data_IF_245789699717
#
_entry.id   IF_245789699717
#
_cell.length_a   1.000
_cell.length_b   1.000
_cell.length_c   1.000
_cell.angle_alpha   90.00
_cell.angle_beta   90.00
_cell.angle_gamma   90.00
#
_symmetry.space_group_name_H-M   'P 1'
#
loop_
_entity.id
_entity.type
_entity.pdbx_description
1 polymer ?
#
# COMPACT_ATOMS: atom_id res chain seq x y z
N UNK A 1 24.57 -0.39 -4.61
CA UNK A 1 23.37 -1.39 -4.09
C UNK A 1 22.35 -0.52 -3.11
N UNK A 2 21.22 -0.02 -3.32
CA UNK A 2 20.34 0.59 -1.80
C UNK A 2 20.04 -0.67 -1.00
N UNK A 3 19.65 -0.27 0.19
CA UNK A 3 18.95 -1.57 1.47
C UNK A 3 17.53 -1.21 0.65
N UNK A 4 17.51 -2.87 1.21
CA UNK A 4 15.96 -3.02 1.15
C UNK A 4 15.28 -2.20 2.25
N UNK A 5 14.22 -1.64 2.17
CA UNK A 5 13.51 -1.17 3.22
C UNK A 5 12.20 -1.71 3.37
N UNK A 6 11.60 -1.83 4.86
CA UNK A 6 10.48 -2.49 4.89
C UNK A 6 9.35 -1.26 5.29
N UNK A 7 7.97 -1.27 4.82
CA UNK A 7 7.00 -0.31 5.44
C UNK A 7 5.88 -1.53 5.62
N UNK A 8 5.82 -0.97 6.89
CA UNK A 8 4.28 -1.66 8.04
C UNK A 8 3.70 -0.81 7.88
N UNK A 9 2.59 -1.41 7.93
CA UNK A 9 1.35 -0.87 8.03
C UNK A 9 0.26 -1.21 8.42
N UNK A 10 -0.62 -0.97 9.58
CA UNK A 10 -1.95 -1.96 9.84
C UNK A 10 -3.49 -0.35 9.61
N UNK A 11 -4.19 -1.26 9.72
CA UNK A 11 -5.56 -0.30 10.31
C UNK A 11 -6.81 -1.50 10.49
N UNK A 12 -7.84 -1.33 10.36
CA UNK A 12 -9.01 -2.29 10.94
C UNK A 12 -10.38 -1.68 10.69
N UNK A 13 -11.55 -2.97 10.51
CA UNK A 13 -12.72 -2.71 9.77
C UNK A 13 -13.63 -2.91 11.03
N UNK A 14 -15.04 -2.52 11.10
CA UNK A 14 -15.63 -2.75 12.85
C UNK A 14 -16.34 -4.01 11.63
N UNK A 15 -16.22 -4.58 10.87
CA UNK A 15 -16.78 -5.80 10.86
C UNK A 15 -16.53 -7.13 10.77
N UNK A 16 -17.22 -8.22 11.05
CA UNK A 16 -16.78 -9.64 10.67
C UNK A 16 -15.77 -9.61 9.88
N UNK A 17 -15.11 -10.53 10.37
CA UNK A 17 -13.97 -11.15 8.87
C UNK A 17 -14.36 -11.71 7.43
N UNK A 18 -15.98 -12.67 7.94
CA UNK A 18 -16.40 -13.51 6.56
C UNK A 18 -16.74 -12.46 6.11
N UNK A 19 -17.72 -10.94 6.32
CA UNK A 19 -18.05 -9.88 5.97
C UNK A 19 -17.06 -9.25 5.18
N UNK A 20 -16.15 -8.98 5.36
CA UNK A 20 -14.96 -8.32 4.57
C UNK A 20 -14.40 -9.40 3.83
N UNK A 21 -14.25 -10.85 4.05
CA UNK A 21 -13.23 -11.55 2.77
C UNK A 21 -14.57 -11.63 2.23
N UNK A 22 -15.66 -11.99 2.03
CA UNK A 22 -16.64 -11.72 0.78
C UNK A 22 -16.74 -10.62 0.11
N UNK A 23 -17.08 -9.25 0.54
CA UNK A 23 -16.50 -8.12 -0.04
C UNK A 23 -15.16 -8.49 -1.07
N UNK A 24 -13.89 -8.87 -0.48
CA UNK A 24 -12.87 -9.22 -1.18
C UNK A 24 -12.77 -10.06 -2.45
N UNK A 25 -13.41 -11.13 -1.84
CA UNK A 25 -13.71 -12.30 -2.85
C UNK A 25 -14.44 -12.13 -4.19
N UNK A 26 -15.84 -10.82 -4.07
CA UNK A 26 -16.58 -10.68 -5.25
C UNK A 26 -15.90 -9.43 -6.03
N UNK A 27 -15.36 -8.18 -5.06
CA UNK A 27 -15.46 -7.27 -6.53
C UNK A 27 -13.81 -6.70 -5.69
N UNK A 28 -12.70 -7.45 -5.77
CA UNK A 28 -11.32 -6.57 -5.35
C UNK A 28 -11.01 -5.57 -5.91
N UNK A 29 -11.30 -5.40 -7.57
CA UNK A 29 -10.75 -4.50 -8.10
C UNK A 29 -11.10 -3.39 -7.56
N UNK A 30 -12.97 -3.41 -7.69
CA UNK A 30 -13.28 -1.59 -6.91
C UNK A 30 -12.82 -1.38 -5.63
N UNK A 31 -12.61 -1.86 -4.91
CA UNK A 31 -11.71 -1.46 -3.48
C UNK A 31 -10.24 -1.36 -3.78
N UNK A 32 -9.47 -1.84 -4.84
CA UNK A 32 -8.52 -1.34 -4.95
C UNK A 32 -7.92 -0.81 -5.82
N UNK A 33 -8.98 -0.05 -6.60
CA UNK A 33 -8.88 0.67 -7.71
C UNK A 33 -9.42 2.60 -7.01
N UNK A 34 -9.93 2.29 -5.94
CA UNK A 34 -10.24 3.44 -4.91
C UNK A 34 -8.82 3.63 -4.20
N UNK A 35 -8.24 2.69 -3.71
CA UNK A 35 -6.89 2.64 -2.72
C UNK A 35 -5.92 3.00 -3.33
N UNK A 36 -5.79 2.52 -4.58
CA UNK A 36 -4.34 2.76 -5.84
C UNK A 36 -4.59 4.25 -6.02
N UNK A 37 -5.80 4.84 -6.54
CA UNK A 37 -6.04 6.36 -6.60
C UNK A 37 -5.71 6.73 -5.41
N UNK A 38 -5.75 6.32 -4.09
CA UNK A 38 -5.89 7.56 -2.97
C UNK A 38 -4.54 7.58 -2.91
N UNK A 39 -3.60 6.21 -3.05
CA UNK A 39 -2.43 6.24 -2.69
C UNK A 39 -1.69 6.87 -3.52
N UNK A 40 -1.73 7.26 -5.12
CA UNK A 40 -1.39 7.86 -6.02
C UNK A 40 -1.80 9.37 -5.93
N UNK A 41 -2.67 9.74 -5.51
CA UNK A 41 -3.15 11.25 -5.39
C UNK A 41 -1.76 11.58 -4.09
N UNK A 42 -2.10 10.72 -2.98
CA UNK A 42 -1.26 11.28 -1.55
C UNK A 42 0.63 11.40 -2.12
N UNK A 43 0.80 10.11 -2.37
CA UNK A 43 2.31 10.28 -3.45
C UNK A 43 2.88 11.90 -4.26
N UNK A 44 1.46 12.03 -5.11
CA UNK A 44 1.61 13.19 -6.06
C UNK A 44 1.76 14.49 -4.86
N UNK A 45 0.96 14.40 -3.58
CA UNK A 45 0.88 15.92 -3.02
C UNK A 45 2.50 15.50 -2.30
N UNK A 46 2.64 14.49 -1.62
CA UNK A 46 4.01 14.69 -0.57
C UNK A 46 5.20 14.87 -2.08
N UNK A 47 5.22 14.96 -3.45
CA UNK A 47 6.25 15.23 -4.03
C UNK A 47 6.38 16.40 -4.04
N UNK A 48 4.35 17.15 -4.92
CA UNK A 48 4.56 18.37 -4.93
C UNK A 48 5.25 19.57 -3.36
N UNK A 49 4.64 18.79 -2.48
CA UNK A 49 5.83 19.77 -1.09
C UNK A 49 7.18 19.74 -0.87
N UNK A 50 7.78 18.11 -1.29
CA UNK A 50 9.35 18.07 -1.54
C UNK A 50 9.38 18.68 -2.29
N UNK A 51 9.30 19.09 -3.46
CA UNK A 51 9.80 19.59 -4.34
C UNK A 51 10.47 20.98 -4.60
N UNK A 52 10.30 21.62 -3.15
CA UNK A 52 10.69 23.13 -2.85
C UNK A 52 12.38 22.40 -2.25
N UNK A 53 12.08 21.08 -1.53
CA UNK A 53 13.43 20.99 -0.44
C UNK A 53 14.23 20.98 -2.14
N UNK A 54 13.87 19.78 -3.29
CA UNK A 54 14.70 19.42 -4.00
C UNK A 54 15.01 20.14 -5.17
N UNK A 55 14.86 21.48 -4.38
CA UNK A 55 15.70 22.73 -5.46
C UNK A 55 14.92 23.19 -6.57
N UNK A 56 13.44 22.76 -6.79
CA UNK A 56 12.07 23.17 -7.91
C UNK A 56 12.62 22.13 -8.81
N UNK A 57 12.82 20.94 -8.96
CA UNK A 57 13.18 19.82 -9.44
C UNK A 57 11.68 19.11 -9.59
N UNK A 58 11.36 18.72 -11.00
CA UNK A 58 9.97 18.25 -10.92
C UNK A 58 10.07 16.58 -10.35
N UNK A 59 9.24 15.78 -9.15
CA UNK A 59 9.20 14.92 -8.72
C UNK A 59 8.19 14.21 -9.36
N UNK A 60 7.95 12.48 -10.17
CA UNK A 60 6.91 12.03 -10.52
C UNK A 60 6.98 10.82 -9.76
N UNK A 61 5.43 11.06 -9.42
CA UNK A 61 5.16 9.59 -8.17
C UNK A 61 3.80 8.90 -8.38
N UNK A 62 3.95 8.75 -10.24
CA UNK A 62 2.65 7.97 -10.24
C UNK A 62 3.01 6.47 -10.20
N UNK A 63 1.84 5.87 -9.63
CA UNK A 63 1.86 4.25 -9.17
C UNK A 63 0.59 3.86 -9.60
N UNK A 64 1.15 2.28 -10.45
CA UNK A 64 0.40 1.39 -10.53
C UNK A 64 0.75 0.36 -9.03
N UNK A 65 -0.33 0.00 -8.99
CA UNK A 65 -0.61 -1.34 -8.15
C UNK A 65 -1.37 -2.49 -8.46
N UNK A 66 -0.68 -3.87 -8.49
CA UNK A 66 -1.20 -4.68 -9.14
C UNK A 66 -1.45 -6.34 -8.27
N UNK A 67 -3.15 -6.49 -8.01
CA UNK A 67 -2.87 -8.05 -7.70
C UNK A 67 -2.23 -9.03 -7.97
N UNK A 68 -1.34 -9.43 -7.72
CA UNK A 68 -1.27 -10.95 -8.28
C UNK A 68 -1.52 -12.06 -7.76
N UNK A 69 -1.64 -12.34 -6.65
CA UNK A 69 -2.49 -13.50 -5.66
C UNK A 69 -2.99 -13.28 -5.01
N UNK A 70 -4.27 -13.58 -4.28
CA UNK A 70 -5.40 -13.52 -3.50
C UNK A 70 -5.46 -15.38 -3.30
N UNK A 71 -4.78 -15.60 -1.68
CA UNK A 71 -5.34 -17.20 -1.44
C UNK A 71 -5.58 -16.85 0.39
N UNK A 72 -6.22 -18.03 0.53
CA UNK A 72 -6.76 -18.06 1.96
C UNK A 72 -5.98 -19.34 2.62
N UNK A 73 -5.29 -19.12 3.79
CA UNK A 73 -4.38 -19.93 4.74
C UNK A 73 -4.87 -19.34 6.46
N UNK A 74 -4.26 -20.58 6.97
CA UNK A 74 -4.23 -20.73 8.42
C UNK A 74 -3.45 -20.25 9.08
N UNK A 75 -3.90 -19.45 9.76
CA UNK A 75 -2.10 -18.49 10.53
C UNK A 75 -1.29 -19.21 11.98
N UNK A 76 -1.12 -19.67 11.56
CA UNK A 76 0.66 -20.81 12.20
C UNK A 76 -0.24 -19.92 13.57
N UNK A 77 -0.01 -18.47 13.94
CA UNK A 77 0.24 -17.56 15.31
C UNK A 77 -1.32 -17.75 15.63
N UNK A 78 -2.23 -17.97 15.12
CA UNK A 78 -3.39 -17.92 16.20
C UNK A 78 -4.47 -19.12 15.60
N UNK A 79 -3.90 -19.46 14.42
CA UNK A 79 -4.73 -21.03 14.33
C UNK A 79 -6.18 -20.79 13.24
N UNK A 80 -6.33 -19.12 13.31
CA UNK A 80 -7.19 -18.87 12.51
C UNK A 80 -7.32 -18.51 11.20
N UNK A 81 -8.47 -18.07 10.78
CA UNK A 81 -8.39 -17.92 8.88
C UNK A 81 -7.33 -16.58 8.70
N UNK A 82 -6.79 -16.78 7.53
CA UNK A 82 -6.24 -15.58 6.93
C UNK A 82 -6.09 -15.20 5.33
N UNK A 83 -6.78 -14.28 5.04
CA UNK A 83 -6.46 -14.00 3.77
C UNK A 83 -5.37 -12.89 3.26
N UNK A 84 -4.13 -13.80 2.33
CA UNK A 84 -3.30 -12.77 2.03
C UNK A 84 -3.56 -12.54 0.48
N UNK A 85 -3.18 -10.91 0.49
CA UNK A 85 -3.07 -10.56 -0.45
C UNK A 85 -1.71 -10.60 -1.35
N UNK A 86 -1.29 -10.68 -2.64
CA UNK A 86 0.04 -10.46 -3.05
C UNK A 86 -0.17 -9.21 -3.95
N UNK A 87 0.85 -8.16 -3.49
CA UNK A 87 0.43 -7.00 -4.20
C UNK A 87 2.39 -6.63 -4.85
N UNK A 88 2.23 -5.45 -5.98
CA UNK A 88 3.29 -5.17 -6.72
C UNK A 88 2.81 -3.92 -7.34
N UNK A 89 3.63 -3.16 -6.23
CA UNK A 89 4.05 -1.70 -6.15
C UNK A 89 4.76 -0.90 -7.67
N UNK A 90 4.31 -0.20 -8.77
CA UNK A 90 5.56 0.00 -9.05
C UNK A 90 5.25 1.48 -9.76
N UNK A 91 6.20 2.03 -10.51
CA UNK A 91 6.26 3.32 -10.89
C UNK A 91 5.30 3.21 -11.93
N UNK A 92 4.37 3.74 -12.67
CA UNK A 92 2.98 3.80 -13.94
C UNK A 92 4.19 4.68 -14.83
N UNK A 93 5.07 5.63 -14.42
CA UNK A 93 5.69 6.46 -15.50
C UNK A 93 7.10 6.53 -15.25
N UNK A 94 8.24 6.37 -16.03
CA UNK A 94 9.81 6.77 -15.59
C UNK A 94 10.05 8.04 -16.62
N UNK A 95 10.78 8.38 -15.84
CA UNK A 95 11.67 8.36 -14.68
C UNK A 95 10.26 8.83 -13.66
N UNK A 96 10.90 7.85 -12.33
CA UNK A 96 9.62 8.18 -10.85
C UNK A 96 10.66 7.51 -9.67
N UNK A 97 10.31 9.04 -8.89
CA UNK A 97 11.03 8.38 -7.17
C UNK A 97 10.23 7.19 -6.73
N UNK A 98 8.88 6.45 -7.04
CA UNK A 98 8.47 5.22 -6.98
C UNK A 98 9.27 4.07 -7.09
N UNK A 99 9.57 3.24 -5.94
CA UNK A 99 10.35 1.99 -6.47
C UNK A 99 9.64 1.03 -6.80
N UNK A 100 10.42 -0.46 -7.38
CA UNK A 100 9.31 -1.49 -7.79
C UNK A 100 9.17 -1.93 -5.70
N UNK A 101 8.09 -2.21 -5.40
CA UNK A 101 7.61 -2.44 -3.87
C UNK A 101 7.04 -3.88 -4.01
N UNK A 102 7.38 -5.33 -3.44
CA UNK A 102 6.70 -6.13 -3.54
C UNK A 102 6.19 -5.74 -1.77
N UNK A 103 4.84 -6.44 -1.94
CA UNK A 103 3.97 -6.30 -0.55
C UNK A 103 2.83 -7.44 -0.29
N UNK A 104 2.53 -7.60 0.92
CA UNK A 104 1.24 -8.22 1.49
C UNK A 104 0.50 -7.67 2.11
N UNK A 105 -0.61 -7.91 1.94
CA UNK A 105 -1.40 -7.31 2.89
C UNK A 105 -2.29 -8.62 3.39
N UNK A 106 -2.35 -8.94 4.80
CA UNK A 106 -2.76 -10.00 5.71
C UNK A 106 -4.45 -9.13 6.30
N UNK A 107 -5.47 -10.00 5.90
CA UNK A 107 -6.66 -9.49 6.39
C UNK A 107 -6.96 -11.37 7.12
N UNK A 108 -7.13 -10.12 8.34
CA UNK A 108 -7.45 -11.93 9.39
C UNK A 108 -8.67 -11.37 11.05
N UNK A 109 -9.63 -12.14 11.16
CA UNK A 109 -10.35 -11.53 12.14
C UNK A 109 -9.50 -10.97 13.35
N UNK A 110 -9.44 -9.60 14.32
CA UNK A 110 -9.08 -9.56 14.95
C UNK A 110 -9.96 -9.93 16.61
N UNK A 111 -11.35 -9.59 16.42
CA UNK A 111 -12.41 -10.07 16.99
C UNK A 111 -13.41 -10.54 16.22
N UNK A 112 -14.63 -10.98 17.20
CA UNK A 112 -15.49 -11.56 16.45
C UNK A 112 -16.34 -10.33 15.27
N UNK A 113 -15.98 -9.30 15.52
CA UNK A 113 -16.78 -7.87 15.37
C UNK A 113 -15.91 -6.95 13.88
N UNK A 114 -14.52 -7.36 14.14
CA UNK A 114 -13.46 -6.51 13.88
C UNK A 114 -12.57 -7.12 12.88
N UNK A 115 -11.88 -6.67 11.61
CA UNK A 115 -10.85 -7.68 10.81
C UNK A 115 -9.80 -6.54 10.54
N UNK A 116 -8.55 -7.13 10.96
CA UNK A 116 -7.47 -6.31 10.93
C UNK A 116 -6.49 -6.47 9.24
N UNK A 117 -6.34 -5.31 8.91
CA UNK A 117 -5.94 -5.07 7.57
C UNK A 117 -4.07 -4.94 8.07
N UNK A 118 -3.09 -5.75 7.59
CA UNK A 118 -2.14 -5.77 7.96
C UNK A 118 -0.69 -6.15 6.67
N UNK A 119 0.12 -4.62 6.55
CA UNK A 119 0.35 -4.43 5.27
C UNK A 119 2.12 -4.62 5.37
N UNK A 120 2.64 -5.24 4.89
CA UNK A 120 3.89 -5.36 4.73
C UNK A 120 4.56 -5.35 3.25
N UNK A 121 5.37 -4.41 3.08
CA UNK A 121 5.97 -4.18 1.90
C UNK A 121 7.24 -3.72 2.06
N UNK A 122 8.16 -4.25 0.62
CA UNK A 122 9.91 -4.26 0.72
C UNK A 122 10.16 -3.58 -0.42
N UNK A 123 10.59 -2.54 -1.12
CA UNK A 123 11.45 -1.75 -1.81
C UNK A 123 12.76 -1.44 -1.82
N UNK A 124 13.79 -1.86 -2.79
CA UNK A 124 14.93 -0.64 -2.55
C UNK A 124 14.52 0.46 -3.27
N UNK A 125 15.29 1.70 -2.41
CA UNK A 125 15.04 3.46 -2.97
C UNK A 125 15.31 3.16 -4.42
N UNK A 126 14.64 4.16 -5.10
CA UNK A 126 15.54 4.46 -6.87
C UNK A 126 16.93 4.78 -6.98
N UNK A 127 17.98 4.47 -7.61
CA UNK A 127 18.63 5.06 -7.72
C UNK A 127 19.02 5.62 -9.10
N UNK A 128 19.22 6.86 -8.54
CA UNK A 128 19.58 8.36 -9.77
C UNK A 128 19.58 9.49 -9.53
N UNK A 129 18.41 9.55 -10.40
CA UNK A 129 17.97 11.44 -10.99
C UNK A 129 18.19 12.49 -10.33
N UNK A 130 17.83 12.40 -8.99
CA UNK A 130 18.35 13.76 -7.86
C UNK A 130 19.51 13.42 -7.25
N UNK A 131 20.30 12.55 -7.00
CA UNK A 131 21.66 12.04 -6.23
C UNK A 131 20.88 11.27 -4.64
N UNK A 132 21.79 10.34 -4.34
CA UNK A 132 21.40 9.70 -3.83
C UNK A 132 21.12 9.81 -2.83
N UNK A 133 21.64 10.65 -1.99
CA UNK A 133 20.64 10.98 -0.65
C UNK A 133 19.32 11.78 -0.45
N UNK A 134 19.17 12.96 -1.69
CA UNK A 134 17.77 13.30 -1.73
C UNK A 134 16.74 12.51 -2.18
N UNK A 135 17.09 11.47 -3.06
CA UNK A 135 15.99 10.57 -3.73
C UNK A 135 15.91 9.35 -2.37
N UNK A 136 16.84 9.16 -1.72
CA UNK A 136 16.40 8.04 -0.69
C UNK A 136 15.26 8.68 0.53
N UNK A 137 15.64 9.98 0.81
CA UNK A 137 14.89 10.16 1.78
C UNK A 137 13.31 10.75 1.15
N UNK A 138 13.40 11.22 -0.21
CA UNK A 138 12.35 11.72 -0.65
C UNK A 138 11.03 10.44 -0.96
N UNK A 139 11.92 9.47 -1.25
CA UNK A 139 11.45 8.21 -1.90
C UNK A 139 11.07 7.27 -0.81
N UNK A 140 11.30 7.41 0.17
CA UNK A 140 11.02 7.04 1.19
C UNK A 140 9.63 7.84 2.37
N UNK A 141 9.50 8.95 1.83
CA UNK A 141 8.59 9.70 2.64
C UNK A 141 7.27 9.29 1.51
N UNK A 142 7.52 9.32 0.15
CA UNK A 142 6.74 9.22 -1.04
C UNK A 142 6.00 7.73 -0.49
N UNK A 143 7.24 6.88 -0.61
CA UNK A 143 6.59 5.18 -0.39
C UNK A 143 5.51 4.97 1.00
N UNK A 144 6.16 5.18 1.95
CA UNK A 144 5.43 5.95 3.44
C UNK A 144 3.94 6.27 4.07
N UNK A 145 3.85 7.61 3.12
CA UNK A 145 2.76 7.90 3.11
C UNK A 145 2.01 7.68 1.72
N UNK A 146 2.29 7.11 0.82
CA UNK A 146 0.93 6.07 -0.07
C UNK A 146 0.98 5.11 0.48
N UNK A 147 1.42 4.10 1.10
CA UNK A 147 1.36 3.13 2.07
C UNK A 147 -0.08 3.39 3.03
N UNK A 148 0.29 4.07 4.09
CA UNK A 148 -0.62 4.89 5.08
C UNK A 148 -1.68 4.90 4.23
N UNK A 149 -1.99 5.31 2.92
CA UNK A 149 -2.91 5.94 2.80
C UNK A 149 -3.94 4.84 1.61
N UNK A 150 -2.98 4.15 0.80
CA UNK A 150 -3.85 2.70 0.78
C UNK A 150 -4.41 2.16 1.68
N UNK A 151 -3.80 1.83 2.46
CA UNK A 151 -4.54 1.15 3.51
C UNK A 151 -5.50 1.30 4.60
N UNK A 152 -5.44 2.87 4.47
CA UNK A 152 -6.84 3.69 5.27
C UNK A 152 -7.71 3.76 3.99
N UNK A 153 -7.52 3.85 2.77
CA UNK A 153 -8.86 3.77 1.78
C UNK A 153 -9.17 2.59 1.67
N UNK A 154 -8.48 1.30 1.91
CA UNK A 154 -8.89 0.04 1.92
C UNK A 154 -10.14 -0.59 2.72
N UNK A 155 -9.37 -0.05 4.28
CA UNK A 155 -10.47 0.31 5.34
C UNK A 155 -11.80 0.92 5.20
N UNK A 156 -11.43 2.10 4.64
CA UNK A 156 -12.92 2.93 4.74
C UNK A 156 -13.34 2.60 3.28
N UNK A 157 -13.25 1.58 2.42
CA UNK A 157 -14.34 0.80 1.36
C UNK A 157 -14.65 -0.28 1.67
N UNK A 158 -14.05 -1.22 2.42
CA UNK A 158 -14.75 -2.04 3.09
C UNK A 158 -15.76 -1.86 3.56
N UNK A 159 -15.73 -0.52 4.77
CA UNK A 159 -16.49 -0.50 5.88
C UNK A 159 -17.66 0.31 5.48
N UNK A 160 -17.54 1.04 3.91
CA UNK A 160 -18.72 1.52 3.21
C UNK A 160 -19.79 0.29 2.52
N UNK A 161 -18.50 -0.38 1.93
CA UNK A 161 -19.23 -1.25 1.78
C UNK A 161 -20.15 -2.25 2.01
N UNK A 162 -19.99 -2.21 3.46
CA UNK A 162 -20.63 -2.76 4.52
C UNK A 162 -21.27 -2.40 5.08
N UNK A 163 -21.74 -1.32 5.48
CA UNK A 163 -22.46 0.05 6.56
C UNK A 163 -23.79 -0.66 6.09
#
# INVERSE_FOLDING_TARGET
MGKVREIRCYDYVNHPYEQVRDVLSKDPLRVFQSATSAAASRARSIASELRVEAGGIAVQADIDISIKKIDEKTSKATGGPVTRLQLEWQAAKIPSLFPIMKAELLVYPLTRTETQLDFSGFYEPPLGALGKTVNAIIGHRIAEGSVHRFVSDVAASLSQNLA
#
